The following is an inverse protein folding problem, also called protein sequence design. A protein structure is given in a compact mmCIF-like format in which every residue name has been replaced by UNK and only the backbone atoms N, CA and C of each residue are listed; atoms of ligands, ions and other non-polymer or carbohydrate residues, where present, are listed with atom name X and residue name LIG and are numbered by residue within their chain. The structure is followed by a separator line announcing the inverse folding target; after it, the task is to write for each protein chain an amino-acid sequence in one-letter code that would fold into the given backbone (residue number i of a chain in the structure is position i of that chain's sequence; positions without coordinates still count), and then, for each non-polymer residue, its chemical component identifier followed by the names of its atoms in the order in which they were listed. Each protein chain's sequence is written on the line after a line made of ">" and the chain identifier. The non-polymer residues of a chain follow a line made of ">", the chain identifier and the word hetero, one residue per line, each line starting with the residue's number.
data_IF_901517222435
#
_entry.id   IF_901517222435
#
_cell.length_a   1.000
_cell.length_b   1.000
_cell.length_c   1.000
_cell.angle_alpha   90.00
_cell.angle_beta   90.00
_cell.angle_gamma   90.00
#
_symmetry.space_group_name_H-M   'P 1'
#
loop_
_entity.id
_entity.type
_entity.pdbx_description
1 polymer ?
#
# COMPACT_ATOMS: atom_id res chain seq x y z
N UNK A 1 -15.10 1.86 7.77
CA UNK A 1 -13.76 2.13 6.72
C UNK A 1 -12.84 2.89 6.92
N UNK A 2 -11.45 2.24 7.44
CA UNK A 2 -10.22 2.74 7.66
C UNK A 2 -9.24 2.69 6.65
N UNK A 3 -9.11 2.97 5.43
CA UNK A 3 -8.29 3.25 4.28
C UNK A 3 -7.39 4.33 4.33
N UNK A 4 -6.28 4.23 4.84
CA UNK A 4 -5.01 5.19 4.20
C UNK A 4 -4.97 5.24 2.77
N UNK A 5 -4.76 6.48 1.99
CA UNK A 5 -4.08 6.83 0.80
C UNK A 5 -3.18 5.81 0.18
N UNK A 6 -2.37 5.13 1.04
CA UNK A 6 -1.73 3.91 0.96
C UNK A 6 -1.56 2.90 0.91
N UNK A 7 -3.30 2.65 1.19
CA UNK A 7 -4.10 1.04 1.21
C UNK A 7 -4.36 1.58 -0.26
N UNK A 8 -5.08 2.48 -0.40
CA UNK A 8 -5.69 2.73 -2.19
C UNK A 8 -4.90 2.84 -3.34
N UNK A 9 -4.00 3.47 -2.51
CA UNK A 9 -2.69 3.15 -3.93
C UNK A 9 -2.80 1.43 -4.06
N UNK A 10 -2.31 1.07 -2.80
CA UNK A 10 -1.62 -0.47 -3.20
C UNK A 10 -2.80 -1.28 -3.42
N UNK A 11 -4.19 -1.26 -3.17
CA UNK A 11 -5.41 -1.72 -3.81
C UNK A 11 -5.34 -1.71 -5.32
N UNK A 12 -4.76 -0.85 -5.86
CA UNK A 12 -5.23 -0.56 -7.25
C UNK A 12 -3.84 -0.33 -8.18
N UNK A 13 -2.42 -0.60 -7.38
CA UNK A 13 -1.44 -1.15 -7.98
C UNK A 13 -0.73 0.19 -8.44
N UNK A 14 -0.64 1.65 -7.76
CA UNK A 14 -0.53 2.74 -8.31
C UNK A 14 0.98 3.00 -7.69
N UNK A 15 1.99 2.28 -8.18
CA UNK A 15 3.18 2.09 -7.63
C UNK A 15 3.84 3.55 -7.56
N UNK A 16 3.88 4.29 -8.41
CA UNK A 16 4.34 5.97 -8.56
C UNK A 16 3.95 7.09 -7.32
N UNK A 17 2.62 6.57 -6.87
CA UNK A 17 2.08 7.59 -5.98
C UNK A 17 2.46 6.76 -4.92
N UNK A 18 2.14 5.23 -4.26
CA UNK A 18 2.75 5.01 -3.09
C UNK A 18 3.93 5.28 -2.76
N UNK A 19 4.95 5.48 -3.80
CA UNK A 19 6.24 6.16 -3.69
C UNK A 19 6.53 6.96 -2.95
N UNK A 20 5.33 8.34 -3.97
CA UNK A 20 5.59 9.55 -3.29
C UNK A 20 4.20 9.35 -1.67
N UNK A 21 3.42 8.96 -1.41
CA UNK A 21 3.35 8.68 -0.43
C UNK A 21 4.23 8.37 0.91
N UNK A 22 4.96 7.38 0.38
CA UNK A 22 6.08 6.58 1.57
C UNK A 22 7.28 8.21 1.81
N UNK A 23 7.40 8.64 0.56
CA UNK A 23 8.53 9.69 0.87
C UNK A 23 8.33 10.67 1.64
N UNK A 24 6.53 10.75 1.59
CA UNK A 24 6.03 11.82 2.87
C UNK A 24 5.70 11.19 4.31
N UNK A 25 6.28 10.02 4.36
CA UNK A 25 6.25 9.63 5.54
C UNK A 25 4.68 8.73 6.24
N UNK A 26 3.99 8.35 5.06
CA UNK A 26 3.06 7.36 4.91
C UNK A 26 3.24 5.98 5.92
N UNK A 27 2.16 5.52 6.70
CA UNK A 27 2.23 4.32 7.70
C UNK A 27 2.66 3.18 6.72
N UNK A 28 3.69 2.59 6.49
CA UNK A 28 3.41 1.64 5.38
C UNK A 28 2.95 0.28 6.24
N UNK A 29 2.92 0.64 7.33
CA UNK A 29 1.85 -1.01 8.51
C UNK A 29 0.75 -0.78 8.70
N UNK A 30 0.40 0.36 8.15
CA UNK A 30 -0.88 1.00 8.75
C UNK A 30 -2.06 0.01 8.58
N UNK A 31 -3.09 -0.38 9.37
CA UNK A 31 -4.15 -1.29 9.57
C UNK A 31 -5.63 -0.63 9.03
N UNK A 32 -5.93 -0.81 8.21
CA UNK A 32 -7.67 -0.44 7.47
C UNK A 32 -8.70 -1.25 8.65
N UNK A 33 -10.01 -1.02 8.07
CA UNK A 33 -10.59 -1.49 9.07
C UNK A 33 -11.11 -2.70 8.98
N UNK A 34 -10.19 -3.49 8.46
CA UNK A 34 -10.39 -5.38 8.48
C UNK A 34 -8.88 -5.56 8.53
N UNK A 35 -8.31 -4.73 9.70
CA UNK A 35 -6.51 -5.18 9.73
C UNK A 35 -5.92 -6.07 8.42
N UNK A 36 -6.16 -5.62 7.57
CA UNK A 36 -5.51 -5.29 6.22
C UNK A 36 -4.32 -4.00 6.04
N UNK A 37 -3.03 -4.28 5.42
CA UNK A 37 -2.45 -3.13 5.77
C UNK A 37 -2.48 -3.32 3.98
N UNK A 38 -1.31 -2.16 3.36
CA UNK A 38 -1.11 -2.18 1.97
C UNK A 38 -0.92 -2.90 1.64
N UNK A 39 0.03 -3.72 2.38
CA UNK A 39 1.08 -4.75 1.01
C UNK A 39 -0.86 -6.58 1.16
N UNK A 40 -1.10 -6.51 1.80
CA UNK A 40 -1.97 -6.83 2.14
C UNK A 40 -2.70 -7.28 1.01
N UNK A 41 -3.55 -5.79 1.00
CA UNK A 41 -3.61 -5.88 -0.88
C UNK A 41 -3.22 -5.74 -2.04
N UNK A 42 -1.84 -5.09 -2.02
CA UNK A 42 -1.32 -5.30 -3.23
C UNK A 42 -1.27 -7.08 -3.52
N UNK A 43 -0.79 -7.77 -2.72
CA UNK A 43 -1.08 -9.12 -2.71
C UNK A 43 -2.29 -9.87 -3.44
N UNK A 44 -2.93 -9.73 -2.50
CA UNK A 44 -4.28 -9.93 -2.97
C UNK A 44 -4.92 -9.66 -4.14
N UNK A 45 -4.41 -8.00 -4.87
CA UNK A 45 -4.71 -8.07 -6.30
C UNK A 45 -3.49 -8.35 -7.66
N UNK A 46 -2.44 -8.83 -6.66
CA UNK A 46 -1.16 -9.57 -7.85
C UNK A 46 -0.84 -8.30 -8.35
N UNK A 47 -0.64 -7.30 -7.71
CA UNK A 47 0.09 -5.83 -7.87
C UNK A 47 1.70 -6.25 -7.75
N UNK A 48 2.89 -7.05 -8.74
CA UNK A 48 3.75 -7.13 -8.40
C UNK A 48 4.84 -6.10 -7.62
N UNK A 49 4.45 -4.66 -8.55
CA UNK A 49 5.50 -3.95 -8.82
C UNK A 49 5.17 -2.89 -7.53
N UNK A 50 3.86 -2.88 -6.86
CA UNK A 50 3.75 -2.26 -5.65
C UNK A 50 4.47 -3.26 -4.54
N UNK A 51 4.17 -4.74 -4.66
CA UNK A 51 4.52 -5.59 -3.76
C UNK A 51 6.15 -5.88 -4.12
N UNK A 52 6.64 -5.00 -4.70
CA UNK A 52 8.22 -5.24 -4.93
C UNK A 52 8.49 -3.73 -3.94
N UNK A 53 7.75 -2.76 -4.43
CA UNK A 53 7.85 -1.55 -3.72
C UNK A 53 7.70 -1.86 -2.08
N UNK A 54 7.05 -2.30 -1.59
CA UNK A 54 6.31 -2.41 -0.43
C UNK A 54 7.56 -2.94 0.61
N UNK A 55 7.91 -4.03 0.37
CA UNK A 55 8.79 -5.09 0.65
C UNK A 55 10.36 -4.50 1.08
N UNK A 56 10.44 -3.49 0.03
CA UNK A 56 12.23 -2.95 -0.09
C UNK A 56 11.86 -1.74 0.43
N UNK A 57 11.06 -0.80 1.31
CA UNK A 57 11.06 0.24 2.00
C UNK A 57 10.90 -0.53 3.76
#
# INVERSE_FOLDING_TARGET
>A
MKRTPLHLAALNGRDKIARMLLEKGADIQAKDGDQETPLHLACSKGHAGMIKLLINR
#
